data_IF_896642279362
#
_entry.id   IF_896642279362
#
_cell.length_a   1.000
_cell.length_b   1.000
_cell.length_c   1.000
_cell.angle_alpha   90.00
_cell.angle_beta   90.00
_cell.angle_gamma   90.00
#
_symmetry.space_group_name_H-M   'P 1'
#
loop_
_entity.id
_entity.type
_entity.pdbx_description
1 polymer ?
#
# COMPACT_ATOMS: atom_id res chain seq x y z
N UNK A 1 28.15 -11.23 -10.29
CA UNK A 1 28.21 -11.14 -8.72
C UNK A 1 27.08 -12.95 -8.59
N UNK A 2 27.40 -13.99 -8.52
CA UNK A 2 26.13 -15.11 -8.73
C UNK A 2 25.53 -15.41 -7.62
N UNK A 3 24.28 -14.48 -8.12
CA UNK A 3 22.85 -14.65 -7.18
C UNK A 3 22.16 -16.13 -7.01
N UNK A 4 22.96 -16.96 -7.38
CA UNK A 4 22.41 -18.87 -7.25
C UNK A 4 22.68 -18.73 -5.69
N UNK A 5 23.43 -18.38 -4.89
CA UNK A 5 23.71 -19.25 -3.62
C UNK A 5 22.36 -18.34 -2.20
N UNK A 6 22.24 -16.80 -2.82
CA UNK A 6 20.90 -16.08 -2.29
C UNK A 6 19.97 -16.51 -2.49
N UNK A 7 19.49 -16.87 -4.10
CA UNK A 7 17.95 -16.94 -4.40
C UNK A 7 17.96 -18.82 -3.42
N UNK A 8 18.98 -19.34 -3.22
CA UNK A 8 18.18 -21.10 -2.72
C UNK A 8 18.11 -20.50 -1.28
N UNK A 9 19.23 -19.84 -0.55
CA UNK A 9 18.75 -19.38 0.77
C UNK A 9 17.64 -19.51 1.77
N UNK A 10 17.21 -18.04 0.06
CA UNK A 10 15.71 -17.86 0.77
C UNK A 10 14.68 -18.71 0.02
N UNK A 11 15.05 -18.98 -0.44
CA UNK A 11 13.60 -20.58 -0.56
C UNK A 11 13.52 -21.15 0.56
N UNK A 12 15.02 -22.17 1.41
CA UNK A 12 15.05 -22.72 2.07
C UNK A 12 14.19 -22.05 3.71
N UNK A 13 14.63 -20.86 3.97
CA UNK A 13 14.40 -19.57 4.65
C UNK A 13 13.02 -19.72 4.65
N UNK A 14 12.71 -19.66 3.31
CA UNK A 14 10.61 -18.80 3.20
C UNK A 14 10.15 -20.36 3.50
N UNK A 15 10.39 -21.42 3.25
CA UNK A 15 10.46 -23.11 3.80
C UNK A 15 9.96 -23.19 5.44
N UNK A 16 11.10 -22.24 5.92
CA UNK A 16 10.73 -22.34 7.27
C UNK A 16 10.22 -21.19 8.34
N UNK A 17 10.04 -20.33 7.92
CA UNK A 17 9.36 -19.09 8.29
C UNK A 17 8.89 -18.68 7.38
N UNK A 18 7.33 -18.52 6.79
CA UNK A 18 6.63 -17.94 5.44
C UNK A 18 6.09 -16.75 5.50
N UNK A 19 5.95 -16.43 7.27
CA UNK A 19 5.22 -14.82 7.94
C UNK A 19 6.60 -13.90 8.33
N UNK A 20 7.56 -13.79 7.53
CA UNK A 20 8.97 -12.86 7.35
C UNK A 20 9.23 -12.50 6.45
N UNK A 21 8.76 -11.09 6.80
CA UNK A 21 8.32 -10.27 5.83
C UNK A 21 9.90 -9.20 5.15
N UNK A 22 10.57 -9.39 6.08
CA UNK A 22 11.61 -9.01 5.90
C UNK A 22 12.85 -10.09 4.90
N UNK A 23 12.27 -11.30 4.93
CA UNK A 23 13.02 -11.97 3.98
C UNK A 23 12.03 -11.83 2.56
N UNK A 24 10.96 -11.78 2.61
CA UNK A 24 10.47 -11.11 1.24
C UNK A 24 11.09 -9.96 0.60
N UNK A 25 11.17 -9.18 1.22
CA UNK A 25 11.78 -7.41 0.73
C UNK A 25 13.10 -8.09 0.45
N UNK A 26 13.94 -8.58 1.12
CA UNK A 26 15.18 -9.04 0.53
C UNK A 26 15.23 -9.82 -0.99
N UNK A 27 14.27 -10.88 -0.90
CA UNK A 27 14.10 -11.37 -2.46
C UNK A 27 13.67 -10.52 -3.45
N UNK A 28 12.40 -9.43 -3.14
CA UNK A 28 12.35 -8.63 -4.26
C UNK A 28 13.74 -7.79 -4.72
N UNK A 29 14.47 -6.86 -3.88
CA UNK A 29 15.74 -6.16 -4.24
C UNK A 29 16.25 -7.34 -4.72
N UNK A 30 16.56 -8.66 -5.10
CA UNK A 30 17.20 -9.76 -5.57
C UNK A 30 16.73 -9.76 -6.93
N UNK A 31 15.84 -9.51 -7.00
CA UNK A 31 15.13 -9.41 -8.64
C UNK A 31 14.99 -8.25 -9.30
N UNK A 32 15.50 -7.14 -8.77
CA UNK A 32 15.19 -5.80 -9.43
C UNK A 32 15.19 -5.32 -10.70
N UNK A 33 15.59 -6.21 -11.83
CA UNK A 33 15.75 -6.08 -13.02
C UNK A 33 14.18 -6.12 -13.89
N UNK A 34 13.35 -7.43 -13.22
CA UNK A 34 12.20 -7.68 -14.11
C UNK A 34 10.90 -7.23 -12.73
N UNK A 35 10.29 -6.67 -14.18
CA UNK A 35 9.33 -5.78 -13.71
C UNK A 35 7.76 -7.51 -13.63
N UNK A 36 7.79 -8.00 -14.09
CA UNK A 36 6.74 -8.97 -14.12
C UNK A 36 6.89 -10.12 -13.30
N UNK A 37 8.03 -10.55 -12.84
CA UNK A 37 8.46 -11.23 -11.39
C UNK A 37 8.44 -10.45 -10.48
N UNK A 38 8.98 -8.87 -10.38
CA UNK A 38 8.70 -8.80 -8.87
C UNK A 38 7.16 -8.66 -8.56
N UNK A 39 6.13 -8.02 -9.35
CA UNK A 39 4.71 -8.21 -9.15
C UNK A 39 4.28 -10.06 -8.27
N UNK A 40 4.72 -10.64 -9.30
CA UNK A 40 4.21 -11.72 -9.01
C UNK A 40 4.87 -12.43 -7.53
N UNK A 41 6.53 -11.71 -7.32
CA UNK A 41 6.77 -11.66 -5.75
C UNK A 41 6.05 -10.97 -4.78
N UNK A 42 5.76 -9.78 -5.29
CA UNK A 42 4.75 -9.00 -4.08
C UNK A 42 3.09 -10.03 -3.78
N UNK A 43 2.94 -10.04 -5.04
CA UNK A 43 1.09 -10.65 -4.59
C UNK A 43 1.45 -12.15 -4.18
N UNK A 44 2.38 -12.94 -3.79
CA UNK A 44 2.52 -14.19 -3.24
C UNK A 44 3.25 -14.05 -2.15
N UNK A 45 4.02 -13.12 -1.79
CA UNK A 45 3.98 -12.51 -0.43
C UNK A 45 2.53 -12.07 0.13
N UNK A 46 1.67 -11.14 -0.18
CA UNK A 46 0.93 -10.78 0.48
C UNK A 46 -0.54 -12.03 0.33
N UNK A 47 -0.44 -12.70 -0.07
CA UNK A 47 -1.36 -14.08 0.21
C UNK A 47 -0.69 -15.08 0.91
N UNK A 48 1.02 -15.05 1.20
CA UNK A 48 1.70 -16.21 2.23
C UNK A 48 1.18 -15.47 3.99
N UNK A 49 1.17 -14.41 3.72
CA UNK A 49 1.35 -13.56 5.08
C UNK A 49 0.41 -13.31 5.92
N UNK A 50 0.05 -13.82 6.97
CA UNK A 50 -0.60 -13.88 7.62
C UNK A 50 -0.55 -12.37 8.58
N UNK A 51 -1.39 -11.36 9.17
CA UNK A 51 -1.32 -10.22 9.30
C UNK A 51 -0.73 -10.52 11.04
N UNK A 52 -1.71 -11.72 11.82
CA UNK A 52 -1.61 -12.07 13.12
C UNK A 52 -0.40 -12.89 13.73
N UNK A 53 0.45 -13.39 12.70
CA UNK A 53 1.52 -14.22 13.24
C UNK A 53 2.88 -13.71 12.50
N UNK A 54 3.00 -12.41 11.39
CA UNK A 54 3.95 -12.33 11.01
C UNK A 54 4.95 -11.60 12.04
N UNK A 55 6.09 -11.70 11.50
CA UNK A 55 7.11 -11.43 12.55
C UNK A 55 7.99 -10.70 11.27
N UNK A 56 7.41 -9.66 11.92
CA UNK A 56 8.38 -8.09 10.88
C UNK A 56 6.63 -7.16 10.87
N UNK A 57 7.78 -5.89 10.04
CA UNK A 57 6.92 -4.93 9.88
C UNK A 57 5.94 -4.97 8.42
N UNK A 58 4.89 -5.40 8.65
CA UNK A 58 4.21 -5.58 7.32
C UNK A 58 3.66 -4.37 6.53
N UNK A 59 3.62 -3.41 6.41
CA UNK A 59 3.62 -1.90 6.41
C UNK A 59 4.61 -1.83 5.71
N UNK A 60 5.83 -2.16 5.35
CA UNK A 60 6.81 -1.57 4.76
C UNK A 60 7.02 -2.12 3.37
N UNK A 61 6.14 -3.57 3.80
CA UNK A 61 5.09 -4.79 2.31
C UNK A 61 5.07 -3.77 1.41
N UNK A 62 3.73 -3.10 2.28
CA UNK A 62 2.56 -2.41 1.31
C UNK A 62 3.38 -1.27 1.07
N UNK A 63 3.79 -0.35 1.63
CA UNK A 63 4.58 0.97 1.03
C UNK A 63 5.65 0.32 0.14
N UNK A 64 6.39 -0.76 -0.22
CA UNK A 64 7.69 -0.52 -1.12
C UNK A 64 6.90 -1.26 -2.48
N UNK A 65 5.57 -2.04 -2.10
CA UNK A 65 4.87 -1.92 -3.29
C UNK A 65 4.64 -0.89 -3.97
N UNK A 66 3.51 0.18 -3.50
CA UNK A 66 3.40 0.96 -3.68
C UNK A 66 4.30 2.05 -4.37
N UNK A 67 5.40 2.07 -3.91
CA UNK A 67 6.52 2.96 -4.63
C UNK A 67 6.91 2.11 -5.90
N UNK A 68 7.09 0.96 -5.78
CA UNK A 68 7.34 0.39 -7.16
C UNK A 68 6.24 0.78 -8.24
N UNK A 69 4.85 0.53 -7.96
CA UNK A 69 3.71 1.12 -8.93
C UNK A 69 3.58 2.54 -9.23
N UNK A 70 4.66 3.52 -8.45
CA UNK A 70 4.83 4.99 -8.70
C UNK A 70 5.72 5.14 -9.66
N UNK A 71 6.65 4.48 -9.31
CA UNK A 71 7.66 4.26 -9.95
C UNK A 71 7.71 4.16 -11.73
N UNK A 72 6.64 3.41 -11.69
CA UNK A 72 6.01 3.01 -13.17
C UNK A 72 4.34 3.41 -13.88
N UNK A 73 4.19 4.82 -12.90
CA UNK A 73 3.79 5.68 -13.53
C UNK A 73 1.86 5.44 -13.06
N UNK A 74 1.59 3.82 -12.06
CA UNK A 74 0.56 3.14 -12.38
C UNK A 74 -0.03 3.71 -11.00
N UNK A 75 -0.77 5.10 -10.97
CA UNK A 75 -1.29 5.60 -9.42
C UNK A 75 -2.41 5.03 -8.65
N UNK A 76 -3.13 4.58 -10.32
CA UNK A 76 -4.84 3.56 -10.05
C UNK A 76 -4.20 2.30 -9.52
N UNK A 77 -3.47 1.28 -10.03
CA UNK A 77 -2.83 0.21 -9.18
C UNK A 77 -2.73 0.72 -8.03
N UNK A 78 -1.66 1.63 -7.60
CA UNK A 78 -1.28 2.15 -6.39
C UNK A 78 -2.32 2.40 -5.39
N UNK A 79 -3.26 3.22 -5.69
CA UNK A 79 -4.20 3.66 -5.00
C UNK A 79 -5.04 2.16 -4.75
N UNK A 80 -5.12 1.20 -5.23
CA UNK A 80 -5.58 0.14 -4.58
C UNK A 80 -4.74 -1.09 -3.90
N UNK A 81 -3.62 -0.94 -3.94
CA UNK A 81 -2.76 -1.80 -3.33
C UNK A 81 -2.60 -1.10 -2.14
N UNK A 82 -3.23 0.45 -1.65
CA UNK A 82 -3.43 1.11 -0.27
C UNK A 82 -4.73 0.64 0.37
N UNK A 83 -5.68 0.77 -0.52
CA UNK A 83 -7.86 0.39 -0.11
C UNK A 83 -7.00 -1.12 0.09
N UNK A 84 -6.33 -1.66 0.10
CA UNK A 84 -5.99 -3.04 -0.15
C UNK A 84 -5.33 -3.53 1.71
N UNK A 85 -4.20 -2.78 1.47
CA UNK A 85 -3.69 -2.47 2.97
C UNK A 85 -4.07 -1.56 3.68
N UNK A 86 -5.15 -0.93 3.93
CA UNK A 86 -6.40 -0.49 4.68
C UNK A 86 -6.84 -1.13 5.36
N UNK A 87 -7.63 -2.39 4.41
CA UNK A 87 -8.63 -3.24 5.29
C UNK A 87 -7.78 -4.07 5.53
N UNK A 88 -6.57 -4.12 5.78
CA UNK A 88 -5.69 -5.37 6.49
C UNK A 88 -5.77 -5.40 8.27
N UNK A 89 -6.56 -6.58 8.97
CA UNK A 89 -6.48 -6.11 9.95
C UNK A 89 -4.80 -6.14 10.58
N UNK A 90 -4.46 -4.94 11.38
CA UNK A 90 -2.81 -5.71 11.78
C UNK A 90 -2.82 -5.62 13.23
N UNK A 91 -2.14 -6.51 13.94
CA UNK A 91 -1.97 -5.92 15.32
C UNK A 91 -1.34 -4.58 15.84
N UNK A 92 -0.42 -3.62 15.27
CA UNK A 92 -0.14 -2.52 16.10
C UNK A 92 -0.98 -1.58 14.99
N UNK A 93 -1.54 -0.72 15.74
CA UNK A 93 -2.46 0.81 15.12
C UNK A 93 -0.91 1.81 14.53
N UNK A 94 -0.23 1.68 14.89
CA UNK A 94 0.83 2.39 14.34
C UNK A 94 1.19 1.67 12.88
N UNK A 95 1.37 0.47 12.57
CA UNK A 95 1.40 -0.21 11.08
C UNK A 95 0.40 0.33 10.01
N UNK A 96 -0.91 0.74 10.57
CA UNK A 96 -1.71 0.87 9.68
C UNK A 96 -1.81 2.48 9.41
N UNK A 97 -1.31 3.35 10.43
CA UNK A 97 -1.07 4.89 10.46
C UNK A 97 0.65 4.66 9.48
N UNK A 98 1.25 3.81 9.52
CA UNK A 98 2.11 4.31 8.77
C UNK A 98 1.56 4.24 6.81
N UNK A 99 0.80 3.14 6.42
CA UNK A 99 0.25 2.46 5.21
C UNK A 99 -0.36 3.86 4.62
N UNK A 100 -1.09 4.72 5.87
CA UNK A 100 -1.97 5.66 5.48
C UNK A 100 -1.31 7.10 5.58
N UNK A 101 -0.29 7.00 6.05
CA UNK A 101 1.19 8.28 5.93
C UNK A 101 1.33 8.27 4.22
N UNK A 102 1.97 7.25 4.29
CA UNK A 102 2.59 6.37 2.83
C UNK A 102 1.77 6.81 1.71
N UNK A 103 0.47 7.10 1.87
CA UNK A 103 -0.46 7.22 0.56
C UNK A 103 -1.02 8.59 0.69
N UNK A 104 -0.39 9.37 2.01
CA UNK A 104 -1.22 10.72 1.73
C UNK A 104 0.41 10.97 1.01
N UNK A 105 1.86 10.96 1.41
CA UNK A 105 2.56 11.32 0.45
C UNK A 105 2.90 11.29 -0.65
N UNK A 106 2.28 9.82 -1.49
CA UNK A 106 1.92 9.67 -3.04
C UNK A 106 1.23 10.14 -3.51
N UNK A 107 -0.11 11.01 -2.93
CA UNK A 107 -0.94 11.63 -3.33
C UNK A 107 -0.46 13.13 -3.81
N UNK A 108 0.26 13.64 -2.26
CA UNK A 108 1.39 15.00 -2.54
C UNK A 108 2.09 15.21 -3.45
N UNK A 109 2.92 13.81 -3.76
CA UNK A 109 3.81 13.99 -5.25
C UNK A 109 3.18 13.98 -6.50
N UNK A 110 2.04 13.58 -6.68
CA UNK A 110 1.16 13.96 -7.79
C UNK A 110 0.15 14.85 -7.92
N UNK A 111 0.45 15.78 -6.99
CA UNK A 111 -0.38 17.40 -7.08
C UNK A 111 -1.90 16.83 -6.80
N UNK A 112 -2.29 15.97 -6.65
CA UNK A 112 -3.49 15.70 -6.28
C UNK A 112 -4.26 15.97 -4.82
N UNK A 113 -4.22 17.07 -4.57
CA UNK A 113 -4.29 17.76 -3.39
C UNK A 113 -5.52 17.22 -2.79
N UNK A 114 -6.41 17.36 -3.60
CA UNK A 114 -8.04 17.15 -3.38
C UNK A 114 -7.56 15.71 -2.50
N UNK A 115 -7.54 14.49 -3.16
CA UNK A 115 -8.22 13.04 -2.85
C UNK A 115 -6.69 13.23 -1.31
N UNK A 116 -5.74 13.85 -1.30
CA UNK A 116 -5.33 13.45 -0.14
C UNK A 116 -5.09 13.85 0.94
N UNK A 117 -6.28 15.27 0.79
CA UNK A 117 -7.20 15.85 2.07
C UNK A 117 -8.57 14.60 2.08
N UNK A 118 -8.99 14.33 1.21
CA UNK A 118 -10.20 12.95 1.49
C UNK A 118 -9.93 11.96 2.28
N UNK A 119 -8.38 11.20 1.87
CA UNK A 119 -7.22 10.51 2.56
C UNK A 119 -7.15 10.46 3.73
N UNK A 120 -7.01 12.06 4.33
CA UNK A 120 -6.47 12.62 5.51
C UNK A 120 -7.90 12.53 6.44
N UNK A 121 -8.42 13.06 6.07
CA UNK A 121 -9.80 13.45 6.42
C UNK A 121 -11.19 11.63 7.24
N UNK A 122 -10.59 10.78 6.11
CA UNK A 122 -10.85 9.45 6.34
C UNK A 122 -10.32 9.06 7.66
N UNK A 123 -9.52 9.56 8.04
CA UNK A 123 -8.33 9.26 9.15
C UNK A 123 -8.44 9.61 10.52
N UNK A 124 -9.32 11.05 10.37
CA UNK A 124 -9.76 11.69 11.27
C UNK A 124 -11.55 11.53 11.54
N UNK A 125 -11.93 11.01 10.95
CA UNK A 125 -13.49 10.67 11.27
C UNK A 125 -13.63 9.35 10.52
N UNK A 126 -14.07 8.26 11.59
CA UNK A 126 -14.23 6.85 11.13
C UNK A 126 -15.73 6.40 10.54
N UNK A 127 -16.26 7.52 10.95
CA UNK A 127 -18.09 7.42 10.64
C UNK A 127 -18.41 8.76 9.46
N UNK A 128 -18.68 7.63 8.38
CA UNK A 128 -19.60 8.35 7.18
C UNK A 128 -19.05 9.19 6.17
N UNK A 129 -17.92 8.62 5.21
CA UNK A 129 -18.04 9.84 3.88
C UNK A 129 -18.53 8.45 3.01
N UNK A 130 -20.01 8.79 2.76
CA UNK A 130 -20.75 8.05 1.62
C UNK A 130 -20.57 9.05 0.47
N UNK A 131 -19.48 8.57 -0.88
CA UNK A 131 -19.37 8.93 -1.65
C UNK A 131 -21.00 9.32 -2.33
N UNK A 132 -21.79 9.77 -2.43
CA UNK A 132 -23.12 9.70 -3.43
C UNK A 132 -23.77 11.42 -3.66
N UNK A 133 -22.78 12.20 -4.63
CA UNK A 133 -23.85 13.04 -5.49
C UNK A 133 -24.00 14.08 -4.42
N UNK A 134 -23.32 15.38 -4.93
CA UNK A 134 -23.93 16.83 -4.76
C UNK A 134 -22.97 17.50 -6.37
N UNK A 135 -23.43 16.75 -7.22
CA UNK A 135 -22.99 17.79 -8.50
C UNK A 135 -24.66 18.10 -8.55
N UNK A 136 -24.86 19.45 -8.84
CA UNK A 136 -26.28 20.38 -9.36
C UNK A 136 -27.03 20.19 -8.26
N UNK A 137 -27.43 21.54 -8.02
CA UNK A 137 -28.15 22.18 -7.33
C UNK A 137 -28.19 23.58 -6.83
N UNK A 138 -28.00 24.91 -6.79
CA UNK A 138 -27.77 25.67 -6.04
C UNK A 138 -27.69 27.21 -6.07
N UNK A 139 -26.95 27.26 -7.63
CA UNK A 139 -26.66 28.87 -7.66
C UNK A 139 -28.66 29.31 -8.13
N UNK A 140 -28.77 29.79 -7.06
CA UNK A 140 -29.93 30.82 -7.55
C UNK A 140 -30.87 31.27 -5.97
N UNK A 141 -30.09 31.89 -5.22
CA UNK A 141 -31.10 33.03 -4.57
C UNK A 141 -30.43 33.84 -3.46
N UNK A 142 -29.73 34.85 -4.28
CA UNK A 142 -29.40 35.69 -3.43
C UNK A 142 -30.19 36.90 -3.56
N UNK A 143 -31.68 37.27 -3.38
CA UNK A 143 -32.07 38.69 -3.71
C UNK A 143 -33.45 38.55 -2.98
N UNK A 144 -33.02 39.58 -2.06
CA UNK A 144 -34.88 39.41 -0.90
C UNK A 144 -34.60 40.18 0.52
N UNK A 145 -33.77 40.65 0.54
CA UNK A 145 -34.18 42.10 1.61
C UNK A 145 -33.15 43.14 1.14
#
# INVERSE_FOLDING_TARGET
MDHRPLLLLNRVLLRQNPHNVNEWLKRIKLYGEQYDEVIVMYTCAVQTIDPKICTGKLHELWISFAQFYDSNGKLREARYIYDKGTKVNYRHVDDLACVWCAWCETELKHENCEEAIVVRAGLAFPEHVSISEQTSLGISKCHGL
#
